data_IF_449569983604
#
_entry.id   IF_449569983604
#
_cell.length_a   1.000
_cell.length_b   1.000
_cell.length_c   1.000
_cell.angle_alpha   90.00
_cell.angle_beta   90.00
_cell.angle_gamma   90.00
#
_symmetry.space_group_name_H-M   'P 1'
#
loop_
_entity.id
_entity.type
_entity.pdbx_description
1 polymer ?
#
# COMPACT_ATOMS: atom_id res chain seq x y z
N UNK A 1 37.66 -12.40 3.47
CA UNK A 1 37.08 -11.75 5.09
C UNK A 1 36.18 -10.60 4.70
N UNK A 2 37.24 -9.58 5.01
CA UNK A 2 36.74 -8.23 4.54
C UNK A 2 36.01 -7.90 3.32
N UNK A 3 36.83 -8.14 2.20
CA UNK A 3 36.30 -7.79 1.01
C UNK A 3 35.03 -8.74 0.85
N UNK A 4 34.53 -10.35 1.47
CA UNK A 4 33.18 -10.13 1.41
C UNK A 4 32.00 -9.55 1.91
N UNK A 5 32.57 -8.85 3.55
CA UNK A 5 31.90 -8.36 4.43
C UNK A 5 31.31 -7.31 3.14
N UNK A 6 32.19 -6.47 2.56
CA UNK A 6 32.42 -5.15 2.18
C UNK A 6 31.40 -5.54 0.64
N UNK A 7 31.82 -6.81 0.16
CA UNK A 7 30.36 -6.69 -1.02
C UNK A 7 28.98 -7.38 -0.25
N UNK A 8 29.15 -7.79 0.88
CA UNK A 8 27.56 -7.87 1.21
C UNK A 8 27.02 -6.66 1.90
N UNK A 9 27.63 -5.43 2.48
CA UNK A 9 27.36 -4.05 3.06
C UNK A 9 27.01 -3.68 1.31
N UNK A 10 27.94 -3.22 0.59
CA UNK A 10 27.33 -2.94 -0.52
C UNK A 10 26.24 -3.09 -1.15
N UNK A 11 26.05 -4.81 -1.54
CA UNK A 11 25.08 -5.30 -1.73
C UNK A 11 23.30 -5.05 -1.11
N UNK A 12 23.40 -5.10 -0.08
CA UNK A 12 22.75 -4.38 1.29
C UNK A 12 22.01 -3.02 0.94
N UNK A 13 22.79 -2.34 0.60
CA UNK A 13 23.01 -0.82 0.82
C UNK A 13 22.56 -0.31 -0.59
N UNK A 14 23.52 -0.67 -1.36
CA UNK A 14 23.19 -0.37 -3.24
C UNK A 14 22.20 -1.39 -3.94
N UNK A 15 22.03 -2.40 -3.75
CA UNK A 15 21.94 -3.23 -5.00
C UNK A 15 20.46 -3.34 -4.17
N UNK A 16 20.12 -4.39 -3.37
CA UNK A 16 18.48 -4.88 -2.75
C UNK A 16 17.45 -3.71 -2.64
N UNK A 17 17.56 -2.74 -1.68
CA UNK A 17 16.58 -1.59 -2.14
C UNK A 17 15.58 -1.44 -3.43
N UNK A 18 16.71 -1.53 -4.62
CA UNK A 18 16.28 -1.22 -5.83
C UNK A 18 15.63 -2.22 -6.89
N UNK A 19 15.90 -3.26 -6.04
CA UNK A 19 15.04 -4.75 -6.85
C UNK A 19 13.76 -4.61 -6.55
N UNK A 20 13.00 -4.22 -7.23
CA UNK A 20 11.98 -4.34 -7.01
C UNK A 20 11.18 -5.41 -7.72
N UNK A 21 11.29 -6.37 -6.55
CA UNK A 21 10.25 -8.07 -6.90
C UNK A 21 8.96 -7.49 -6.92
N UNK A 22 8.02 -8.05 -7.90
CA UNK A 22 6.28 -8.18 -8.02
C UNK A 22 6.28 -9.60 -7.25
N UNK A 23 5.82 -9.53 -6.45
CA UNK A 23 4.77 -11.40 -5.67
C UNK A 23 3.47 -11.17 -5.90
N UNK A 24 3.13 -12.20 -6.21
CA UNK A 24 1.53 -12.67 -7.03
C UNK A 24 1.22 -13.99 -5.93
N UNK A 25 0.39 -13.34 -5.57
CA UNK A 25 -0.90 -14.15 -5.04
C UNK A 25 -1.99 -14.43 -5.15
N UNK A 26 -2.45 -15.44 -4.99
CA UNK A 26 -3.99 -15.86 -5.47
C UNK A 26 -4.85 -16.26 -4.19
N UNK A 27 -5.72 -15.35 -4.08
CA UNK A 27 -6.55 -15.58 -2.73
C UNK A 27 -7.97 -16.17 -3.26
N UNK A 28 -8.73 -17.05 -2.50
CA UNK A 28 -10.07 -17.70 -2.87
C UNK A 28 -10.60 -17.73 -1.65
N UNK A 29 -12.01 -17.60 -1.78
CA UNK A 29 -12.55 -17.60 -0.81
C UNK A 29 -14.10 -17.50 -1.59
N UNK A 30 -15.12 -18.57 -0.48
CA UNK A 30 -16.60 -18.92 -1.14
C UNK A 30 -17.24 -17.40 -1.09
N UNK A 31 -17.02 -16.49 0.01
CA UNK A 31 -17.40 -14.34 -0.57
C UNK A 31 -17.07 -14.27 -2.08
N UNK A 32 -15.82 -14.63 -2.66
CA UNK A 32 -15.54 -14.13 -3.99
C UNK A 32 -17.07 -14.80 -4.84
N UNK A 33 -17.76 -13.91 -5.28
CA UNK A 33 -18.88 -14.17 -6.17
C UNK A 33 -18.53 -14.28 -8.10
N UNK A 34 -18.63 -14.36 -9.19
CA UNK A 34 -18.83 -14.17 -10.20
C UNK A 34 -18.27 -12.60 -10.17
N UNK A 35 -19.09 -12.27 -10.17
CA UNK A 35 -18.92 -10.61 -10.52
C UNK A 35 -17.36 -9.85 -9.89
N UNK A 36 -17.09 -10.15 -8.94
CA UNK A 36 -15.92 -9.92 -7.84
C UNK A 36 -14.68 -10.81 -8.22
N UNK A 37 -14.80 -11.97 -9.18
CA UNK A 37 -14.05 -12.70 -9.33
C UNK A 37 -12.74 -12.60 -10.37
N UNK A 38 -11.33 -12.69 -9.95
CA UNK A 38 -11.21 -12.66 -11.43
C UNK A 38 -10.26 -10.68 -10.60
N UNK A 39 -10.36 -10.36 -9.90
CA UNK A 39 -9.92 -8.91 -9.57
C UNK A 39 -8.61 -8.97 -9.53
N UNK A 40 -7.72 -7.61 -10.07
CA UNK A 40 -6.21 -7.73 -9.77
C UNK A 40 -5.62 -6.46 -9.07
N UNK A 41 -5.68 -6.94 -7.62
CA UNK A 41 -5.10 -5.58 -6.71
C UNK A 41 -3.47 -5.47 -6.89
N UNK A 42 -3.40 -4.20 -6.73
CA UNK A 42 -2.07 -3.82 -6.43
C UNK A 42 -1.91 -3.40 -5.11
N UNK A 43 -0.53 -3.70 -5.08
CA UNK A 43 -0.50 -3.06 -3.20
C UNK A 43 1.16 -2.64 -3.30
N UNK A 44 1.39 -1.71 -2.66
CA UNK A 44 2.60 -1.28 -2.35
C UNK A 44 2.63 -0.55 -1.24
N UNK A 45 3.45 -0.32 -0.74
CA UNK A 45 3.70 0.74 0.80
C UNK A 45 5.35 0.91 0.64
N UNK A 46 5.91 1.73 2.14
CA UNK A 46 7.07 2.38 2.19
C UNK A 46 7.85 2.84 0.94
N UNK A 47 7.58 4.01 0.36
CA UNK A 47 7.90 4.65 -0.84
C UNK A 47 9.41 5.35 -0.38
N UNK A 48 9.36 6.18 1.05
CA UNK A 48 10.47 6.44 1.55
C UNK A 48 10.94 7.87 0.57
N UNK A 49 10.05 8.61 -0.30
CA UNK A 49 10.55 9.15 -1.06
C UNK A 49 11.62 9.72 -1.10
N UNK A 50 13.07 10.58 -1.59
CA UNK A 50 13.57 11.28 -1.06
C UNK A 50 15.16 10.51 -0.33
N UNK A 51 14.44 9.88 0.11
CA UNK A 51 15.67 9.26 1.09
C UNK A 51 16.01 7.76 0.52
N UNK A 52 15.19 6.74 0.23
CA UNK A 52 15.75 5.81 -0.29
C UNK A 52 14.75 5.55 -1.93
N UNK A 53 14.16 6.33 -1.99
CA UNK A 53 13.15 6.07 -3.70
C UNK A 53 13.62 7.11 -4.19
N UNK A 54 14.03 7.86 -5.94
CA UNK A 54 14.21 8.75 -6.56
C UNK A 54 13.08 8.42 -7.94
N UNK A 55 13.68 9.47 -8.57
CA UNK A 55 12.28 9.40 -9.84
C UNK A 55 12.61 8.45 -10.73
N UNK A 56 14.22 7.58 -10.82
CA UNK A 56 14.24 6.88 -11.61
C UNK A 56 13.38 5.54 -11.35
N UNK A 57 13.03 5.05 -9.78
CA UNK A 57 12.64 3.96 -9.42
C UNK A 57 11.13 4.31 -9.36
N UNK A 58 10.76 5.45 -8.74
CA UNK A 58 8.91 6.06 -9.56
C UNK A 58 8.87 4.91 -10.62
N UNK A 59 9.90 5.54 -11.48
CA UNK A 59 9.24 5.23 -13.11
C UNK A 59 9.05 3.46 -12.88
N UNK A 60 10.00 2.83 -12.35
CA UNK A 60 10.40 1.84 -12.32
C UNK A 60 9.19 0.67 -11.61
N UNK A 61 8.45 1.34 -10.51
CA UNK A 61 7.61 1.10 -9.82
C UNK A 61 6.24 1.06 -10.57
N UNK A 62 6.29 2.21 -11.37
CA UNK A 62 4.76 2.12 -12.34
C UNK A 62 4.90 1.76 -13.21
N UNK A 63 6.03 1.07 -14.07
CA UNK A 63 6.03 0.13 -15.17
C UNK A 63 5.53 -0.97 -14.23
N UNK A 64 6.14 -1.47 -13.57
CA UNK A 64 5.52 -2.67 -12.46
C UNK A 64 4.28 -3.06 -12.22
N UNK A 65 3.84 -1.88 -11.77
CA UNK A 65 2.53 -1.54 -11.58
C UNK A 65 1.64 -2.08 -12.22
N UNK A 66 1.52 -0.87 -13.34
CA UNK A 66 0.71 -0.80 -14.61
C UNK A 66 0.91 -1.80 -15.53
N UNK A 67 1.88 -2.45 -15.89
CA UNK A 67 1.99 -4.17 -16.78
C UNK A 67 1.07 -4.75 -15.86
N UNK A 68 0.00 -4.78 -15.09
CA UNK A 68 -0.83 -6.06 -14.32
C UNK A 68 -2.24 -5.22 -14.63
N UNK A 69 -2.36 -4.26 -15.20
CA UNK A 69 -3.62 -3.52 -15.45
C UNK A 69 -4.91 -3.66 -14.13
N UNK A 70 -4.32 -3.41 -13.09
CA UNK A 70 -4.51 -3.38 -11.74
C UNK A 70 -6.17 -2.75 -11.74
N UNK A 71 -6.98 -3.55 -11.43
CA UNK A 71 -8.34 -2.83 -10.94
C UNK A 71 -8.47 -2.33 -10.26
N UNK A 72 -7.75 -2.56 -8.87
CA UNK A 72 -7.83 -1.59 -7.46
C UNK A 72 -6.26 -1.30 -7.13
N UNK A 73 -6.05 0.05 -7.14
CA UNK A 73 -4.23 -0.12 -5.99
C UNK A 73 -4.34 0.15 -4.94
N UNK A 74 -3.71 0.06 -4.42
CA UNK A 74 -4.06 -0.13 -2.71
C UNK A 74 -2.19 0.48 -2.01
N UNK A 75 -2.13 1.92 -1.64
CA UNK A 75 -0.72 2.67 -1.32
C UNK A 75 -0.86 2.19 0.36
N UNK A 76 0.05 1.64 0.73
CA UNK A 76 0.04 1.31 2.14
C UNK A 76 0.76 1.73 3.76
N UNK A 77 1.22 3.23 3.19
CA UNK A 77 1.64 4.25 4.21
C UNK A 77 3.33 4.31 3.99
N UNK A 78 3.75 5.18 4.11
CA UNK A 78 5.28 5.84 4.65
C UNK A 78 5.46 6.40 3.10
N UNK A 79 5.10 7.87 2.31
CA UNK A 79 4.98 8.09 1.24
C UNK A 79 6.47 8.86 1.54
N UNK A 80 6.67 9.28 2.41
CA UNK A 80 8.42 10.14 2.02
C UNK A 80 8.44 10.61 3.76
N UNK A 81 10.14 10.84 3.87
CA UNK A 81 10.40 10.71 5.20
C UNK A 81 10.69 12.27 5.92
N UNK A 82 11.21 13.45 4.62
CA UNK A 82 11.12 14.36 5.34
C UNK A 82 10.24 15.62 4.02
N UNK A 83 10.14 17.39 4.63
CA UNK A 83 8.82 17.89 3.50
C UNK A 83 9.75 17.94 2.82
N UNK A 84 9.03 17.74 1.26
CA UNK A 84 9.26 17.88 -0.07
C UNK A 84 9.32 18.99 -0.81
N UNK A 85 9.90 19.49 -1.54
CA UNK A 85 10.49 21.08 -2.18
C UNK A 85 9.50 20.97 -3.43
N UNK A 86 8.88 22.00 -3.93
CA UNK A 86 8.29 22.15 -4.96
C UNK A 86 7.97 20.87 -6.21
N UNK A 87 9.33 21.20 -6.48
CA UNK A 87 9.67 19.84 -7.68
C UNK A 87 9.68 18.67 -7.57
N UNK A 88 9.96 18.31 -5.81
CA UNK A 88 9.75 16.80 -5.88
C UNK A 88 8.58 16.78 -5.13
N UNK A 89 7.55 17.00 -4.55
CA UNK A 89 6.35 17.32 -4.94
C UNK A 89 6.00 16.84 -6.35
N UNK A 90 5.86 17.62 -7.18
CA UNK A 90 5.34 17.35 -8.68
C UNK A 90 5.40 16.05 -9.27
N UNK A 91 7.60 15.98 -9.12
CA UNK A 91 7.45 14.28 -9.53
C UNK A 91 6.87 12.96 -8.80
N UNK A 92 6.33 13.12 -7.29
CA UNK A 92 6.07 12.19 -6.84
C UNK A 92 4.13 12.29 -7.34
N UNK A 93 3.73 13.16 -7.30
CA UNK A 93 2.55 13.55 -7.83
C UNK A 93 2.11 13.11 -9.56
N UNK A 94 3.07 13.18 -9.78
CA UNK A 94 3.28 12.70 -11.34
C UNK A 94 3.39 11.17 -11.29
N UNK A 95 3.89 10.75 -10.42
CA UNK A 95 4.30 9.02 -10.72
C UNK A 95 2.71 8.43 -10.31
N UNK A 96 2.11 9.13 -8.94
CA UNK A 96 0.99 8.92 -8.39
C UNK A 96 -0.37 8.97 -8.95
N UNK A 97 -0.22 9.94 -9.98
CA UNK A 97 -1.34 10.07 -11.40
C UNK A 97 -1.49 9.08 -12.49
N UNK A 98 0.17 8.79 -12.79
CA UNK A 98 0.28 7.80 -13.60
C UNK A 98 0.24 6.18 -13.36
N UNK A 99 -0.29 5.86 -12.28
CA UNK A 99 -1.38 4.92 -11.83
C UNK A 99 -2.48 4.84 -12.17
N UNK A 100 -2.64 3.94 -12.88
CA UNK A 100 -4.37 3.87 -13.12
C UNK A 100 -4.91 2.58 -12.27
N UNK A 101 -6.16 2.25 -12.35
CA UNK A 101 -6.60 1.64 -11.68
C UNK A 101 -8.73 1.61 -12.07
N UNK A 102 -9.11 0.68 -12.39
CA UNK A 102 -10.68 1.01 -12.85
C UNK A 102 -11.71 1.07 -11.35
N UNK A 103 -11.26 0.79 -10.20
CA UNK A 103 -12.31 0.75 -9.32
C UNK A 103 -11.54 1.55 -8.35
N UNK A 104 -10.78 2.19 -8.50
CA UNK A 104 -9.99 3.30 -7.22
C UNK A 104 -9.03 2.85 -7.11
N UNK A 105 -8.13 3.75 -6.18
CA UNK A 105 -6.85 4.08 -5.44
C UNK A 105 -7.10 4.19 -4.41
N UNK A 106 -6.84 3.68 -3.37
CA UNK A 106 -6.81 3.94 -2.12
C UNK A 106 -5.81 3.72 -1.00
N UNK A 107 -5.53 4.21 -0.05
CA UNK A 107 -4.28 4.73 0.74
C UNK A 107 -4.70 4.46 2.86
N UNK A 108 -4.03 4.18 3.06
CA UNK A 108 -4.21 4.56 4.23
C UNK A 108 -2.58 5.44 5.08
N UNK A 109 -2.21 5.84 5.77
CA UNK A 109 -1.43 6.72 6.12
C UNK A 109 -0.20 5.78 7.28
N UNK A 110 0.85 5.75 7.43
CA UNK A 110 2.29 4.89 7.82
C UNK A 110 2.57 6.40 9.17
N UNK A 111 3.71 5.38 9.86
CA UNK A 111 3.81 6.58 10.65
C UNK A 111 4.57 7.76 10.35
N UNK A 112 5.55 7.57 9.41
CA UNK A 112 6.36 8.85 8.95
C UNK A 112 5.31 10.02 7.94
N UNK A 113 4.22 9.54 7.80
CA UNK A 113 3.35 10.15 6.87
C UNK A 113 2.67 11.60 8.22
N UNK A 114 2.80 10.83 9.16
CA UNK A 114 2.08 11.56 10.33
C UNK A 114 3.16 13.02 10.59
N UNK A 115 4.60 13.13 10.12
CA UNK A 115 5.12 14.43 10.32
C UNK A 115 4.97 15.68 9.56
N UNK A 116 3.93 14.66 8.33
CA UNK A 116 4.20 15.50 7.34
C UNK A 116 2.71 15.67 7.00
N UNK A 117 1.60 15.58 7.51
CA UNK A 117 0.27 14.88 7.24
C UNK A 117 -0.81 15.83 6.42
N UNK A 118 -0.08 17.07 6.25
CA UNK A 118 -1.10 18.27 5.55
C UNK A 118 -0.35 17.34 3.88
N UNK A 119 0.90 17.52 4.28
CA UNK A 119 1.71 17.71 2.40
C UNK A 119 1.09 16.41 2.11
N UNK A 120 1.11 15.20 2.47
CA UNK A 120 0.71 13.66 2.38
C UNK A 120 -0.39 13.97 1.48
N UNK A 121 -1.44 14.23 2.89
CA UNK A 121 -3.24 14.27 2.44
C UNK A 121 -3.52 14.90 1.34
N UNK A 122 -2.37 16.20 1.25
CA UNK A 122 -2.66 17.02 -0.66
C UNK A 122 -2.24 15.93 -1.37
N UNK A 123 -1.21 15.66 -1.51
CA UNK A 123 -0.44 15.13 -2.79
C UNK A 123 -1.21 13.89 -2.96
N UNK A 124 -1.90 12.87 -1.99
CA UNK A 124 -2.75 11.72 -2.46
C UNK A 124 -4.18 11.98 -2.60
N UNK A 125 -4.54 13.00 -2.00
CA UNK A 125 -6.22 13.55 -2.59
C UNK A 125 -5.65 14.00 -4.45
N UNK A 126 -4.79 15.02 -4.75
CA UNK A 126 -4.54 15.44 -5.91
C UNK A 126 -4.11 14.39 -6.77
N UNK A 127 -3.97 13.38 -6.40
CA UNK A 127 -3.58 12.19 -7.10
C UNK A 127 -4.78 10.85 -6.93
N UNK A 128 -5.76 11.15 -7.18
CA UNK A 128 -7.29 10.33 -7.11
C UNK A 128 -6.72 9.06 -5.61
N UNK A 129 -6.22 9.40 -4.91
CA UNK A 129 -5.93 8.30 -3.93
C UNK A 129 -7.04 8.80 -2.73
N UNK A 130 -7.94 7.98 -2.37
CA UNK A 130 -9.13 7.77 -1.00
C UNK A 130 -8.30 7.55 0.10
N UNK A 131 -7.78 8.15 1.35
CA UNK A 131 -7.35 7.93 2.43
C UNK A 131 -8.34 7.32 3.10
N UNK A 132 -8.22 6.44 3.76
CA UNK A 132 -8.90 5.22 4.60
C UNK A 132 -8.43 5.08 5.67
N UNK A 133 -8.58 6.43 6.72
CA UNK A 133 -8.42 6.73 8.23
C UNK A 133 -9.07 6.32 9.22
N UNK A 134 -8.91 5.04 9.61
CA UNK A 134 -10.14 4.12 10.16
C UNK A 134 -11.49 4.50 10.01
N UNK A 135 -11.73 3.86 8.77
CA UNK A 135 -12.75 3.73 7.93
C UNK A 135 -12.84 2.84 6.92
N UNK A 136 -13.78 2.60 6.41
CA UNK A 136 -14.10 1.10 5.15
C UNK A 136 -14.91 2.04 4.12
N UNK A 137 -14.38 1.49 2.61
CA UNK A 137 -15.25 1.83 1.54
C UNK A 137 -15.76 0.62 0.81
N UNK A 138 -16.67 0.24 0.16
CA UNK A 138 -17.41 -0.65 -0.19
C UNK A 138 -16.84 -0.29 -2.04
N UNK A 139 -16.19 -1.30 -3.07
CA UNK A 139 -15.76 -1.39 -3.87
C UNK A 139 -16.88 -1.81 -4.55
N UNK A 140 -17.53 -1.10 -5.44
CA UNK A 140 -18.66 -1.98 -5.80
C UNK A 140 -18.34 -2.60 -7.46
N UNK A 141 -18.24 -3.75 -7.74
CA UNK A 141 -17.73 -4.43 -9.35
C UNK A 141 -19.27 -4.83 -9.75
N UNK A 142 -19.52 -4.67 -11.04
CA UNK A 142 -20.62 -5.06 -12.20
C UNK A 142 -21.64 -5.41 -10.75
N UNK A 143 -22.03 -4.47 -10.09
CA UNK A 143 -23.58 -4.48 -8.91
C UNK A 143 -23.05 -5.85 -7.61
N UNK A 144 -21.88 -6.48 -7.58
CA UNK A 144 -21.79 -6.99 -6.19
C UNK A 144 -20.25 -6.05 -5.70
N UNK A 145 -19.77 -5.84 -4.68
CA UNK A 145 -18.85 -5.31 -4.00
C UNK A 145 -18.02 -6.17 -3.01
N UNK A 146 -16.57 -5.86 -2.84
CA UNK A 146 -15.91 -5.83 -1.62
C UNK A 146 -15.48 -5.05 -0.60
N UNK A 147 -15.07 -5.08 0.47
CA UNK A 147 -15.03 -4.28 1.73
C UNK A 147 -13.95 -4.07 1.74
N UNK A 148 -12.84 -2.62 1.98
CA UNK A 148 -11.96 -2.48 1.92
C UNK A 148 -11.88 -1.68 3.46
N UNK A 149 -10.90 -1.75 4.33
CA UNK A 149 -11.03 -1.60 5.80
C UNK A 149 -9.62 -1.22 5.69
N UNK A 150 -9.51 0.59 5.83
CA UNK A 150 -7.91 0.98 6.61
C UNK A 150 -8.00 1.40 8.03
N UNK A 151 -7.09 0.65 8.69
CA UNK A 151 -6.58 1.00 9.97
C UNK A 151 -5.21 1.79 9.81
N UNK A 152 -5.62 3.04 10.59
CA UNK A 152 -4.66 3.98 10.92
C UNK A 152 -3.49 3.33 11.88
N UNK A 153 -2.45 3.65 12.30
CA UNK A 153 -1.85 3.67 13.53
C UNK A 153 -2.19 3.63 14.93
N UNK A 154 -3.29 4.49 14.67
CA UNK A 154 -3.94 4.08 16.30
C UNK A 154 -5.01 3.30 15.87
N UNK A 155 -5.50 2.69 15.79
CA UNK A 155 -6.57 1.69 14.99
C UNK A 155 -7.89 1.75 16.14
N UNK A 156 -8.71 2.32 15.26
CA UNK A 156 -10.43 2.69 15.57
C UNK A 156 -10.75 1.10 14.97
N UNK A 157 -11.08 0.21 15.67
CA UNK A 157 -11.78 -0.79 14.83
C UNK A 157 -13.23 -0.90 15.13
N UNK A 158 -13.66 0.02 16.10
CA UNK A 158 -15.38 0.62 15.75
C UNK A 158 -15.62 1.00 14.97
N UNK A 159 -14.89 1.94 14.27
CA UNK A 159 -15.04 3.17 13.41
C UNK A 159 -14.70 2.60 11.93
N UNK A 160 -13.64 1.63 11.95
CA UNK A 160 -12.87 1.15 10.97
C UNK A 160 -13.72 0.50 10.33
N UNK A 161 -14.66 -0.57 11.28
CA UNK A 161 -15.28 -1.78 10.66
C UNK A 161 -17.48 -1.74 10.72
N UNK A 162 -17.12 -0.19 10.71
CA UNK A 162 -18.81 0.24 11.03
C UNK A 162 -19.31 -0.09 9.74
N UNK A 163 -20.78 -0.92 9.56
CA UNK A 163 -21.38 -1.15 8.54
C UNK A 163 -20.83 -2.07 7.34
N UNK A 164 -19.89 -3.28 7.87
CA UNK A 164 -19.20 -3.63 7.24
C UNK A 164 -19.76 -5.00 7.30
N UNK A 165 -20.40 -5.59 6.29
CA UNK A 165 -20.84 -7.13 6.10
C UNK A 165 -20.07 -7.97 6.04
N UNK A 166 -20.59 -8.92 6.81
CA UNK A 166 -19.51 -10.27 6.35
C UNK A 166 -19.81 -11.12 5.91
N UNK A 167 -20.94 -10.84 5.20
CA UNK A 167 -20.82 -12.38 3.95
C UNK A 167 -19.95 -11.52 2.95
N UNK A 168 -19.55 -10.61 2.68
CA UNK A 168 -18.77 -9.61 1.13
C UNK A 168 -17.10 -9.78 2.04
N UNK A 169 -16.58 -10.35 0.64
CA UNK A 169 -14.94 -10.60 0.77
C UNK A 169 -14.49 -8.86 1.58
N UNK A 170 -13.64 -9.29 2.50
CA UNK A 170 -13.29 -7.86 3.18
C UNK A 170 -11.88 -8.14 3.18
N UNK A 171 -11.42 -6.81 2.76
CA UNK A 171 -9.60 -6.62 2.71
C UNK A 171 -9.08 -5.56 3.87
N UNK A 172 -8.57 -6.28 4.94
CA UNK A 172 -8.02 -4.82 5.85
C UNK A 172 -6.81 -4.60 5.56
N UNK A 173 -6.45 -3.20 5.85
CA UNK A 173 -5.18 -2.61 5.46
C UNK A 173 -4.66 -1.74 6.54
N UNK A 174 -3.27 -2.17 7.30
CA UNK A 174 -2.86 -1.24 7.71
C UNK A 174 -1.05 -1.09 7.36
N UNK A 175 -0.68 0.13 8.35
CA UNK A 175 0.63 0.26 8.17
C UNK A 175 1.37 -1.05 8.85
N UNK A 176 0.99 -0.95 9.99
CA UNK A 176 1.81 -1.95 10.92
C UNK A 176 1.25 -3.27 11.50
N UNK A 177 1.85 -4.63 10.74
CA UNK A 177 1.83 -5.67 10.81
C UNK A 177 0.44 -6.05 12.17
N UNK A 178 1.19 -5.12 13.22
CA UNK A 178 0.67 -6.05 14.83
C UNK A 178 -0.56 -5.22 14.82
N UNK A 179 -1.18 -4.65 13.92
CA UNK A 179 -2.10 -4.52 14.26
C UNK A 179 -3.06 -5.51 14.08
N UNK A 180 -3.31 -6.28 13.47
CA UNK A 180 -3.50 -7.97 13.46
C UNK A 180 -4.21 -8.41 14.46
N UNK A 181 -3.55 -8.16 15.45
CA UNK A 181 -4.65 -8.46 16.95
C UNK A 181 -5.93 -7.77 17.00
N UNK A 182 -5.82 -6.46 16.56
CA UNK A 182 -7.18 -5.85 16.87
C UNK A 182 -7.89 -5.92 15.79
N UNK A 183 -7.66 -6.84 14.47
CA UNK A 183 -8.62 -6.77 13.21
C UNK A 183 -10.13 -7.16 13.93
N UNK A 184 -11.22 -7.12 13.19
CA UNK A 184 -12.50 -8.20 13.36
C UNK A 184 -11.91 -9.36 12.54
N UNK A 185 -11.77 -10.31 13.06
CA UNK A 185 -11.53 -11.41 12.40
C UNK A 185 -12.90 -12.20 12.03
N UNK A 186 -13.80 -11.85 12.54
CA UNK A 186 -14.89 -12.38 12.37
C UNK A 186 -15.78 -11.80 11.00
N UNK A 187 -15.01 -10.17 10.49
CA UNK A 187 -15.35 -9.58 9.13
C UNK A 187 -14.46 -9.31 8.67
N UNK A 188 -12.87 -10.10 8.87
CA UNK A 188 -11.96 -9.97 7.84
C UNK A 188 -11.32 -11.34 6.86
N UNK A 189 -11.41 -11.16 6.09
CA UNK A 189 -10.66 -12.06 5.29
C UNK A 189 -9.41 -12.24 4.84
N UNK A 190 -8.80 -11.24 4.68
CA UNK A 190 -7.76 -10.75 4.30
C UNK A 190 -7.14 -9.44 4.83
N UNK A 191 -5.76 -9.68 5.26
CA UNK A 191 -4.75 -8.49 5.73
C UNK A 191 -3.47 -8.18 4.84
N UNK A 192 -3.52 -7.07 4.34
CA UNK A 192 -2.12 -6.14 3.98
C UNK A 192 -1.48 -5.15 4.98
N UNK A 193 -0.43 -5.48 4.98
CA UNK A 193 0.45 -4.64 6.08
C UNK A 193 1.69 -4.07 5.31
N UNK A 194 1.88 -3.14 6.09
CA UNK A 194 3.75 -2.29 5.33
C UNK A 194 4.55 -2.10 6.28
N UNK A 195 5.31 -1.23 6.47
CA UNK A 195 6.69 -1.36 7.63
C UNK A 195 7.47 -2.32 7.84
N UNK A 196 7.25 -3.31 7.84
CA UNK A 196 8.93 -4.38 7.94
C UNK A 196 9.38 -4.48 6.68
N UNK A 197 8.84 -3.52 5.98
CA UNK A 197 9.71 -3.96 4.69
C UNK A 197 10.22 -5.15 4.14
N UNK A 198 9.32 -5.64 4.36
CA UNK A 198 9.74 -7.22 3.66
C UNK A 198 10.74 -8.10 4.71
N UNK A 199 11.22 -7.82 5.50
CA UNK A 199 12.85 -8.10 6.39
C UNK A 199 13.66 -7.69 5.12
N UNK A 200 14.25 -6.88 5.28
CA UNK A 200 15.19 -6.23 4.14
C UNK A 200 16.61 -6.65 4.11
N UNK A 201 17.23 -7.15 5.74
CA UNK A 201 17.91 -7.59 5.69
C UNK A 201 17.25 -9.36 6.51
N UNK A 202 17.39 -10.14 5.82
CA UNK A 202 17.64 -11.79 5.99
C UNK A 202 19.21 -12.27 6.50
N UNK A 203 19.91 -13.03 7.45
CA UNK A 203 20.03 -13.30 7.96
C UNK A 203 19.97 -14.71 8.03
N UNK A 204 20.47 -15.87 7.27
CA UNK A 204 20.23 -17.22 7.52
C UNK A 204 20.52 -18.02 8.61
#
# INVERSE_FOLDING_TARGET
>A
ILILVGLTIYNITYVNPYDFTVRKETIKSNKIDDNTNGLIIAYFSDIHYGTFINEKHLKTIEEKINKFDPDIIIFGGDLFDSALNGNDQSKLSEFLRALEAKYGKYAILGDKDNEYIEQVKSILTDTDFRILDNQNEKIYVNGSYINLVGLNTNADVINAYDGVNPSNFTFAISHYPDNLDKVDFTKTDYMLAGHSLNGQVYIP
#
